data_IF_571448386108
#
_entry.id   IF_571448386108
#
_cell.length_a   1.000
_cell.length_b   1.000
_cell.length_c   1.000
_cell.angle_alpha   90.00
_cell.angle_beta   90.00
_cell.angle_gamma   90.00
#
_symmetry.space_group_name_H-M   'P 1'
#
loop_
_entity.id
_entity.type
_entity.pdbx_description
1 polymer ?
#
# COMPACT_ATOMS: atom_id res chain seq x y z
N UNK A 1 31.77 0.90 -23.86
CA UNK A 1 32.11 0.01 -22.53
C UNK A 1 31.86 0.90 -20.99
N UNK A 2 32.54 2.11 -20.68
CA UNK A 2 32.20 2.75 -19.49
C UNK A 2 30.77 3.65 -19.93
N UNK A 3 29.93 3.61 -20.45
CA UNK A 3 29.11 4.23 -20.77
C UNK A 3 27.66 3.04 -19.62
N UNK A 4 27.73 2.23 -19.79
CA UNK A 4 26.87 1.02 -18.91
C UNK A 4 27.23 1.21 -17.57
N UNK A 5 28.72 1.38 -16.84
CA UNK A 5 29.25 1.34 -16.06
C UNK A 5 28.53 2.50 -14.78
N UNK A 6 28.78 3.37 -15.72
CA UNK A 6 28.23 4.88 -15.35
C UNK A 6 26.67 5.10 -15.49
N UNK A 7 25.86 4.16 -15.60
CA UNK A 7 24.45 4.10 -15.88
C UNK A 7 24.30 3.17 -14.58
N UNK A 8 24.93 2.37 -14.05
CA UNK A 8 24.52 1.72 -13.03
C UNK A 8 25.09 2.32 -11.61
N UNK A 9 26.17 3.21 -11.78
CA UNK A 9 26.43 4.18 -10.53
C UNK A 9 25.90 4.87 -10.16
N UNK A 10 24.26 5.58 -11.06
CA UNK A 10 23.38 6.49 -10.71
C UNK A 10 22.19 6.07 -11.13
N UNK A 11 22.06 4.46 -10.64
CA UNK A 11 20.82 4.07 -9.77
C UNK A 11 21.09 4.62 -8.28
N UNK A 12 20.44 5.15 -7.45
CA UNK A 12 20.38 4.94 -5.89
C UNK A 12 20.48 3.31 -5.94
N UNK A 13 21.20 3.62 -4.67
CA UNK A 13 21.28 1.80 -3.79
C UNK A 13 20.08 1.92 -3.43
N UNK A 14 18.65 0.97 -4.31
CA UNK A 14 17.63 0.95 -3.63
C UNK A 14 17.95 0.15 -2.08
N UNK A 15 17.23 0.71 -1.10
CA UNK A 15 17.35 0.26 0.27
C UNK A 15 16.11 -0.98 0.52
N UNK A 16 16.16 -2.30 -0.37
CA UNK A 16 15.96 -3.37 -0.68
C UNK A 16 15.80 -4.05 0.96
N UNK A 17 16.96 -4.47 1.58
CA UNK A 17 17.44 -5.26 2.54
C UNK A 17 16.02 -4.32 3.47
N UNK A 18 15.66 -3.34 3.48
CA UNK A 18 14.45 -2.86 5.00
C UNK A 18 13.23 -3.53 4.48
N UNK A 19 12.59 -3.78 3.19
CA UNK A 19 11.59 -3.73 3.27
C UNK A 19 11.30 -5.39 3.03
N UNK A 20 12.10 -5.93 2.65
CA UNK A 20 12.56 -7.56 2.64
C UNK A 20 12.32 -7.82 4.01
N UNK A 21 13.06 -7.47 5.25
CA UNK A 21 13.31 -7.75 6.61
C UNK A 21 11.49 -7.40 7.65
N UNK A 22 11.25 -6.58 6.77
CA UNK A 22 9.77 -6.31 7.49
C UNK A 22 8.32 -7.22 6.89
N UNK A 23 8.32 -7.81 5.48
CA UNK A 23 7.60 -8.17 5.03
C UNK A 23 7.78 -9.98 5.59
N UNK A 24 9.06 -10.11 5.46
CA UNK A 24 9.69 -11.26 6.46
C UNK A 24 9.15 -11.08 8.01
N UNK A 25 8.89 -10.76 8.69
CA UNK A 25 8.61 -9.99 9.88
C UNK A 25 7.32 -10.26 9.50
N UNK A 26 6.28 -9.72 8.94
CA UNK A 26 5.03 -9.95 8.64
C UNK A 26 4.72 -11.27 8.28
N UNK A 27 5.04 -11.65 7.62
CA UNK A 27 4.90 -13.54 7.13
C UNK A 27 5.20 -14.47 8.76
N UNK A 28 5.82 -14.11 9.33
CA UNK A 28 6.41 -14.92 10.17
C UNK A 28 5.20 -14.62 11.84
N UNK A 29 5.08 -13.07 11.40
CA UNK A 29 3.77 -12.87 12.48
C UNK A 29 2.42 -13.34 12.27
N UNK A 30 1.66 -13.46 10.96
CA UNK A 30 1.12 -14.22 10.24
C UNK A 30 1.03 -15.33 10.79
N UNK A 31 2.21 -16.16 10.63
CA UNK A 31 1.93 -17.82 11.18
C UNK A 31 1.82 -18.36 12.78
N UNK A 32 2.02 -17.38 13.44
CA UNK A 32 2.28 -17.12 14.68
C UNK A 32 0.55 -16.99 15.29
N UNK A 33 -0.08 -16.03 14.49
CA UNK A 33 -1.09 -15.68 14.91
C UNK A 33 -2.20 -16.67 14.40
N UNK A 34 -1.95 -17.49 13.18
CA UNK A 34 -2.83 -18.73 12.25
C UNK A 34 -2.95 -19.76 13.62
N UNK A 35 -1.33 -20.32 14.30
CA UNK A 35 -1.63 -20.76 15.17
C UNK A 35 -2.05 -20.26 16.61
N UNK A 36 -2.78 -19.28 16.58
CA UNK A 36 -3.65 -18.57 18.02
C UNK A 36 -5.28 -19.70 17.83
N UNK A 37 -5.62 -20.05 16.43
CA UNK A 37 -6.74 -20.43 16.38
C UNK A 37 -6.72 -22.13 17.21
N UNK A 38 -7.71 -22.11 18.35
CA UNK A 38 -8.51 -23.15 18.90
C UNK A 38 -10.14 -23.35 18.32
N UNK A 39 -11.29 -24.08 17.77
CA UNK A 39 -11.73 -23.90 16.79
C UNK A 39 -12.31 -22.71 16.50
N UNK A 40 -11.85 -21.73 15.22
CA UNK A 40 -12.20 -20.80 15.17
C UNK A 40 -13.40 -20.44 14.79
N UNK A 41 -13.73 -19.34 15.68
CA UNK A 41 -14.90 -18.75 16.20
C UNK A 41 -14.94 -17.84 15.05
N UNK A 42 -16.16 -17.30 14.35
CA UNK A 42 -16.22 -15.86 13.56
C UNK A 42 -15.88 -14.63 14.54
N UNK A 43 -15.66 -13.61 14.03
CA UNK A 43 -15.66 -12.22 14.91
C UNK A 43 -14.67 -12.30 16.48
N UNK A 44 -14.19 -13.05 16.47
CA UNK A 44 -13.76 -13.64 17.42
C UNK A 44 -12.51 -13.15 17.63
N UNK A 45 -11.48 -12.51 18.29
CA UNK A 45 -9.95 -12.35 18.49
C UNK A 45 -9.58 -13.26 19.04
N UNK A 46 -8.40 -14.20 18.49
CA UNK A 46 -7.42 -15.18 19.28
C UNK A 46 -6.16 -14.25 19.24
N UNK A 47 -5.64 -14.32 20.74
CA UNK A 47 -4.20 -14.23 20.86
C UNK A 47 -3.17 -14.82 20.27
N UNK A 48 -2.18 -14.54 19.66
CA UNK A 48 -0.82 -15.17 19.24
C UNK A 48 -0.13 -15.03 20.50
N UNK A 49 1.10 -15.71 20.10
CA UNK A 49 2.82 -16.01 21.33
C UNK A 49 3.26 -15.68 20.18
N UNK A 50 4.42 -14.87 20.54
CA UNK A 50 5.57 -14.78 19.69
C UNK A 50 6.63 -15.42 20.16
N UNK A 51 7.81 -15.75 19.31
CA UNK A 51 8.77 -16.98 19.98
C UNK A 51 9.76 -15.60 20.56
N UNK A 52 10.25 -16.08 21.19
CA UNK A 52 11.20 -15.37 22.66
C UNK A 52 12.16 -13.95 22.21
N UNK A 53 12.88 -14.40 21.05
CA UNK A 53 13.41 -13.67 20.26
C UNK A 53 12.65 -12.40 19.52
N UNK A 54 11.78 -12.38 19.48
CA UNK A 54 10.30 -11.56 19.60
C UNK A 54 9.95 -11.03 20.68
N UNK A 55 10.27 -11.16 21.81
CA UNK A 55 9.51 -10.86 22.95
C UNK A 55 9.13 -9.18 23.07
N UNK A 56 7.83 -9.31 23.52
CA UNK A 56 7.52 -7.84 23.78
C UNK A 56 6.19 -7.89 22.66
N UNK A 57 6.80 -8.17 20.91
CA UNK A 57 5.34 -7.81 19.87
C UNK A 57 4.14 -8.63 20.98
N UNK A 58 3.26 -7.89 20.35
CA UNK A 58 1.73 -8.51 20.86
C UNK A 58 1.53 -9.23 19.47
N UNK A 59 0.67 -9.99 19.09
CA UNK A 59 -0.23 -10.20 18.06
C UNK A 59 -1.28 -10.50 18.27
N UNK A 60 -2.51 -10.37 17.40
CA UNK A 60 -3.74 -11.54 17.54
C UNK A 60 -4.66 -11.89 15.82
N UNK A 61 -5.26 -12.51 15.78
CA UNK A 61 -5.62 -13.11 14.43
C UNK A 61 -7.47 -13.09 15.08
N UNK A 62 -7.95 -12.75 14.05
CA UNK A 62 -9.75 -12.28 14.01
C UNK A 62 -10.30 -12.87 12.63
N UNK A 63 -10.53 -14.29 12.57
CA UNK A 63 -11.53 -15.03 11.56
C UNK A 63 -13.12 -14.14 11.41
N UNK A 64 -12.75 -13.78 10.01
CA UNK A 64 -14.37 -13.23 9.76
C UNK A 64 -14.86 -13.56 8.06
N UNK A 65 -16.23 -13.72 8.11
CA UNK A 65 -16.42 -13.48 6.80
C UNK A 65 -16.41 -12.38 5.89
N UNK A 66 -16.11 -12.19 4.36
CA UNK A 66 -15.94 -11.24 3.91
C UNK A 66 -17.08 -10.25 3.62
N UNK A 67 -17.94 -11.13 3.79
CA UNK A 67 -19.84 -10.24 3.61
C UNK A 67 -20.01 -9.68 5.31
N UNK A 68 -19.61 -10.28 6.17
CA UNK A 68 -19.60 -9.94 7.27
C UNK A 68 -18.99 -8.60 7.69
N UNK A 69 -17.83 -8.59 7.58
CA UNK A 69 -16.80 -7.54 7.78
C UNK A 69 -17.53 -6.13 6.60
N UNK A 70 -17.61 -6.74 5.59
CA UNK A 70 -18.74 -5.68 4.56
C UNK A 70 -19.67 -4.96 5.53
N UNK A 71 -20.66 -5.73 5.98
CA UNK A 71 -22.30 -5.28 6.46
C UNK A 71 -21.96 -4.74 7.86
N UNK A 72 -21.08 -5.57 8.33
CA UNK A 72 -21.10 -5.36 9.89
C UNK A 72 -20.29 -4.52 10.86
N UNK A 73 -19.11 -4.25 10.27
CA UNK A 73 -17.68 -3.84 10.42
C UNK A 73 -17.20 -4.71 11.34
N UNK A 74 -15.80 -3.96 11.89
CA UNK A 74 -15.30 -4.77 13.73
C UNK A 74 -15.53 -3.52 14.77
N UNK A 75 -16.39 -3.12 15.71
CA UNK A 75 -16.67 -2.04 16.60
C UNK A 75 -15.33 -2.38 17.55
N UNK A 76 -14.98 -3.39 17.94
CA UNK A 76 -13.77 -3.62 18.73
C UNK A 76 -12.56 -4.18 18.53
N UNK A 77 -11.76 -4.08 17.56
CA UNK A 77 -10.39 -4.77 17.89
C UNK A 77 -8.77 -4.37 17.75
N UNK A 78 -8.74 -4.84 19.21
CA UNK A 78 -7.66 -3.67 19.68
C UNK A 78 -7.60 -2.14 19.70
N UNK A 79 -6.53 -1.46 19.25
CA UNK A 79 -6.91 -0.23 19.09
C UNK A 79 -7.84 0.37 17.45
N UNK A 80 -7.93 -1.06 17.08
CA UNK A 80 -8.70 -0.96 15.90
C UNK A 80 -10.21 -1.03 15.73
N UNK A 81 -11.09 0.11 14.87
CA UNK A 81 -12.08 0.20 14.71
C UNK A 81 -12.34 -0.09 13.18
N UNK A 82 -13.09 -0.65 12.85
CA UNK A 82 -13.21 -1.49 11.26
C UNK A 82 -14.90 -0.92 10.99
N UNK A 83 -15.03 -0.08 10.08
CA UNK A 83 -16.32 0.55 10.00
C UNK A 83 -17.19 -0.80 8.85
N UNK A 84 -18.45 -0.33 8.90
CA UNK A 84 -19.30 -0.95 7.50
C UNK A 84 -18.86 -0.43 6.18
N UNK A 85 -18.97 -0.95 5.58
CA UNK A 85 -18.84 -0.79 4.21
C UNK A 85 -17.65 -1.11 3.81
N UNK A 86 -16.87 -1.91 4.36
CA UNK A 86 -15.13 -2.65 4.01
C UNK A 86 -15.19 -3.65 2.95
N UNK A 87 -14.17 -3.28 2.22
CA UNK A 87 -14.30 -4.41 1.39
C UNK A 87 -13.09 -4.67 0.92
N UNK A 88 -13.00 -6.53 0.56
CA UNK A 88 -11.63 -7.43 1.09
C UNK A 88 -11.31 -7.63 -0.90
N UNK A 89 -9.67 -7.12 -1.19
CA UNK A 89 -9.56 -7.26 -2.83
C UNK A 89 -7.94 -8.46 -2.84
N UNK A 90 -8.09 -9.25 -3.43
CA UNK A 90 -9.26 -9.97 -4.25
C UNK A 90 -10.46 -10.47 -3.47
N UNK A 91 -11.74 -10.88 -3.44
CA UNK A 91 -12.47 -11.36 -3.12
C UNK A 91 -11.87 -13.19 -2.23
N UNK A 92 -12.53 -13.19 -0.91
CA UNK A 92 -12.26 -14.79 -0.53
C UNK A 92 -13.87 -14.45 0.76
N UNK A 93 -14.19 -15.55 0.44
CA UNK A 93 -14.83 -16.26 1.56
C UNK A 93 -14.86 -15.37 3.05
N UNK A 94 -13.59 -16.38 3.27
CA UNK A 94 -13.26 -15.66 4.61
C UNK A 94 -11.68 -15.34 4.77
N UNK A 95 -11.84 -14.00 5.23
CA UNK A 95 -10.66 -13.43 6.04
C UNK A 95 -10.17 -13.40 7.53
N UNK A 96 -8.84 -13.32 7.41
CA UNK A 96 -8.18 -13.18 8.70
C UNK A 96 -7.77 -11.63 8.70
N UNK A 97 -8.09 -11.07 9.92
CA UNK A 97 -7.51 -9.81 10.01
C UNK A 97 -6.50 -10.26 11.04
N UNK A 98 -4.83 -9.94 10.73
CA UNK A 98 -4.03 -9.82 11.63
C UNK A 98 -3.41 -8.95 12.25
N UNK A 99 -3.87 -8.46 13.69
CA UNK A 99 -3.21 -7.16 14.57
C UNK A 99 -1.94 -7.58 14.98
N UNK A 100 -0.98 -6.50 15.04
CA UNK A 100 0.47 -6.28 15.42
C UNK A 100 0.47 -5.57 16.13
N UNK A 101 1.17 -5.22 16.85
CA UNK A 101 1.92 -4.30 17.87
C UNK A 101 3.47 -4.33 18.30
N UNK A 102 4.70 -3.68 17.09
CA UNK A 102 5.59 -3.99 17.53
C UNK A 102 6.29 -3.49 18.61
N UNK A 103 5.95 -2.61 19.65
CA UNK A 103 6.41 -2.25 20.54
C UNK A 103 7.56 -1.61 20.28
N UNK A 104 9.01 -1.87 20.97
CA UNK A 104 10.06 -1.45 20.99
C UNK A 104 10.96 -1.94 19.69
N UNK A 105 10.28 -2.79 18.99
CA UNK A 105 10.92 -3.56 17.86
C UNK A 105 10.27 -2.37 16.44
N UNK A 106 9.71 -1.18 16.72
CA UNK A 106 9.11 -0.49 15.84
C UNK A 106 10.49 0.21 14.63
N UNK A 107 11.36 0.97 15.26
CA UNK A 107 12.24 1.56 15.03
C UNK A 107 13.52 0.30 13.94
N UNK A 108 13.57 -0.77 14.53
CA UNK A 108 14.32 -1.97 13.76
C UNK A 108 13.48 -2.74 12.52
N UNK A 109 12.24 -2.50 12.72
CA UNK A 109 11.76 -3.26 11.55
C UNK A 109 11.06 -2.13 10.65
N UNK A 110 10.92 -1.18 10.83
CA UNK A 110 10.55 -0.03 9.80
C UNK A 110 11.19 1.45 10.77
N UNK A 111 12.63 1.48 9.95
CA UNK A 111 12.61 2.72 10.43
C UNK A 111 13.03 4.12 9.54
N UNK A 112 12.52 4.52 10.22
CA UNK A 112 12.25 6.26 9.56
C UNK A 112 12.91 7.01 10.34
N UNK A 113 14.39 7.65 8.84
CA UNK A 113 15.70 8.34 9.20
C UNK A 113 15.22 9.87 9.69
N UNK A 114 15.38 10.29 10.88
CA UNK A 114 14.73 11.86 11.13
C UNK A 114 13.91 12.07 11.62
N UNK A 115 13.40 10.80 11.87
CA UNK A 115 12.36 10.52 12.67
C UNK A 115 12.08 9.95 14.14
N UNK A 116 11.47 10.31 14.80
CA UNK A 116 11.58 9.27 16.52
C UNK A 116 9.91 8.99 16.41
N UNK A 117 10.07 7.49 16.80
CA UNK A 117 8.84 6.76 17.25
C UNK A 117 8.44 7.64 18.57
N UNK A 118 6.96 7.87 18.69
CA UNK A 118 6.34 8.38 19.93
C UNK A 118 5.35 7.82 20.36
N UNK A 119 5.34 6.49 19.42
CA UNK A 119 3.63 5.33 19.60
C UNK A 119 4.74 4.11 18.88
N UNK A 120 4.35 3.07 19.26
CA UNK A 120 4.43 1.58 18.69
C UNK A 120 3.99 1.33 17.10
N UNK A 121 4.93 0.84 16.27
CA UNK A 121 4.31 0.28 15.35
C UNK A 121 2.97 -0.48 15.19
N UNK A 122 1.96 0.08 14.61
CA UNK A 122 0.50 -0.91 14.61
C UNK A 122 0.21 -1.67 13.47
N UNK A 123 0.48 -2.89 13.92
CA UNK A 123 0.12 -3.24 12.25
C UNK A 123 -1.25 -3.78 11.85
N UNK A 124 -2.55 -3.59 10.93
CA UNK A 124 -3.52 -4.14 10.50
C UNK A 124 -3.21 -5.00 8.95
N UNK A 125 -3.37 -5.99 9.14
CA UNK A 125 -3.73 -6.90 7.66
C UNK A 125 -4.36 -7.76 7.72
N UNK A 126 -4.56 -8.41 5.76
CA UNK A 126 -5.67 -9.27 6.04
C UNK A 126 -5.18 -10.26 4.94
N UNK A 127 -5.42 -11.63 5.08
CA UNK A 127 -5.03 -12.97 4.48
C UNK A 127 -6.55 -13.65 4.19
N UNK A 128 -5.94 -14.75 3.49
CA UNK A 128 -6.76 -15.75 3.04
C UNK A 128 -7.41 -16.85 4.44
N UNK A 129 -8.80 -16.87 4.96
CA UNK A 129 -9.06 -17.83 5.34
C UNK A 129 -9.47 -18.79 5.36
N UNK A 130 -9.39 -19.37 4.20
CA UNK A 130 -10.29 -20.83 3.45
C UNK A 130 -9.51 -21.51 3.98
N UNK A 131 -8.06 -21.90 4.10
CA UNK A 131 -7.05 -22.84 4.76
C UNK A 131 -6.25 -21.80 5.69
N UNK A 132 -6.53 -22.22 7.22
CA UNK A 132 -6.01 -21.90 8.22
C UNK A 132 -4.44 -22.92 8.46
N UNK A 133 -4.39 -23.61 8.13
CA UNK A 133 -2.81 -24.34 7.86
C UNK A 133 -2.26 -23.88 6.22
N UNK A 134 -2.63 -22.85 5.80
CA UNK A 134 -1.79 -22.40 4.54
C UNK A 134 -0.41 -21.63 5.30
N UNK A 135 0.30 -22.03 4.38
CA UNK A 135 1.80 -20.68 4.83
C UNK A 135 1.94 -20.17 3.71
N UNK A 136 2.60 -19.20 3.69
CA UNK A 136 3.31 -17.76 2.41
C UNK A 136 2.11 -17.34 1.88
N UNK A 137 0.72 -16.86 2.83
CA UNK A 137 -0.04 -16.63 1.78
C UNK A 137 -0.33 -14.64 1.67
N UNK A 138 -0.06 -14.26 0.80
CA UNK A 138 -0.26 -12.97 0.43
C UNK A 138 -0.99 -12.48 0.57
N UNK A 139 -0.83 -11.41 1.54
CA UNK A 139 -1.53 -9.70 2.21
C UNK A 139 -2.80 -9.64 1.04
N UNK A 140 -3.94 -9.59 1.12
CA UNK A 140 -5.57 -9.04 0.96
C UNK A 140 -5.38 -7.81 0.79
N UNK A 141 -5.95 -6.53 -0.09
CA UNK A 141 -5.99 -5.16 0.05
C UNK A 141 -7.53 -5.16 0.55
N UNK A 142 -7.70 -4.29 1.81
CA UNK A 142 -8.66 -4.08 2.22
C UNK A 142 -8.77 -2.37 2.59
N UNK A 143 -9.93 -1.80 1.88
CA UNK A 143 -10.32 -0.34 1.88
C UNK A 143 -11.56 -0.16 1.92
N UNK A 144 -11.36 0.94 2.52
CA UNK A 144 -13.05 1.53 3.02
C UNK A 144 -13.36 2.56 2.50
N UNK A 145 -14.18 2.42 1.33
CA UNK A 145 -14.76 3.43 0.55
C UNK A 145 -15.80 4.47 0.89
N UNK A 146 -16.60 4.14 2.29
CA UNK A 146 -17.12 5.31 2.96
C UNK A 146 -16.51 5.67 3.95
N UNK A 147 -17.00 5.48 5.51
CA UNK A 147 -16.09 5.91 6.70
C UNK A 147 -14.87 5.24 6.74
N UNK A 148 -13.89 5.87 7.29
CA UNK A 148 -12.61 5.40 7.69
C UNK A 148 -12.47 4.61 8.54
N UNK A 149 -11.05 3.45 8.86
CA UNK A 149 -10.88 2.62 10.09
C UNK A 149 -10.34 3.85 11.01
N UNK A 150 -10.85 3.22 11.57
CA UNK A 150 -9.94 4.46 13.44
C UNK A 150 -9.27 3.62 13.80
N UNK A 151 -7.92 4.66 14.71
CA UNK A 151 -7.35 3.46 15.13
C UNK A 151 -6.80 4.49 16.86
N UNK A 152 -7.05 3.74 17.39
CA UNK A 152 -6.87 4.68 19.24
C UNK A 152 -5.59 4.39 19.70
N UNK A 153 -4.34 5.07 20.13
CA UNK A 153 -3.29 5.04 20.29
C UNK A 153 -3.63 5.42 21.74
N UNK A 154 -3.53 4.76 22.92
CA UNK A 154 -3.80 4.82 24.09
C UNK A 154 -2.57 5.92 25.10
N UNK A 155 -1.51 5.35 24.62
CA UNK A 155 -0.27 6.22 25.12
C UNK A 155 1.02 6.62 24.43
N UNK A 156 0.89 7.66 23.75
CA UNK A 156 2.03 8.39 23.51
C UNK A 156 2.98 8.67 24.16
N UNK A 157 3.92 8.51 23.72
CA UNK A 157 5.56 9.30 25.31
C UNK A 157 5.50 10.73 25.18
N UNK A 158 4.51 11.86 24.48
CA UNK A 158 4.50 13.11 24.20
C UNK A 158 3.34 13.41 25.43
N UNK A 159 1.67 12.70 24.96
CA UNK A 159 0.65 13.06 25.62
C UNK A 159 -0.11 12.08 26.38
N UNK A 160 -0.71 12.88 27.61
CA UNK A 160 -1.21 11.73 28.38
C UNK A 160 -2.63 11.59 28.17
N UNK A 161 -2.96 11.56 26.77
CA UNK A 161 -4.31 11.64 25.98
C UNK A 161 -4.03 10.76 24.91
N UNK A 162 -5.33 9.59 24.97
CA UNK A 162 -5.40 9.05 23.69
C UNK A 162 -5.67 10.20 21.99
N UNK A 163 -4.52 9.32 21.18
CA UNK A 163 -4.71 10.23 19.70
C UNK A 163 -5.56 9.21 18.90
N UNK A 164 -6.25 9.43 17.88
CA UNK A 164 -7.17 9.23 16.88
C UNK A 164 -6.66 9.01 15.74
N UNK A 165 -6.50 8.05 14.99
CA UNK A 165 -6.11 8.03 13.53
C UNK A 165 -6.87 7.58 12.32
N UNK A 166 -7.06 8.21 11.27
CA UNK A 166 -8.44 8.10 10.61
C UNK A 166 -7.89 7.53 9.03
N UNK A 167 -7.66 6.26 8.88
CA UNK A 167 -7.13 5.57 7.74
C UNK A 167 -7.91 4.76 6.48
N UNK A 168 -7.84 4.39 5.46
CA UNK A 168 -9.03 4.31 4.13
C UNK A 168 -8.34 2.73 3.86
N UNK A 169 -7.34 2.21 4.12
CA UNK A 169 -6.21 0.96 4.13
C UNK A 169 -6.15 0.53 5.41
N UNK A 170 -5.50 -0.84 5.05
CA UNK A 170 -4.66 -1.77 6.04
C UNK A 170 -2.98 -0.91 5.91
N UNK A 171 -2.65 -2.09 7.02
CA UNK A 171 -1.21 -1.60 6.74
C UNK A 171 -0.56 -1.18 8.12
N UNK A 172 0.44 -0.66 8.44
CA UNK A 172 1.09 -0.47 9.52
C UNK A 172 1.08 1.24 9.56
N UNK A 173 1.07 1.52 10.83
CA UNK A 173 0.59 2.93 11.17
C UNK A 173 1.37 3.24 12.59
N UNK A 174 1.90 4.67 12.62
CA UNK A 174 2.66 5.07 14.13
C UNK A 174 2.17 6.40 14.34
N UNK A 175 2.86 6.75 15.27
CA UNK A 175 3.03 8.54 15.54
C UNK A 175 4.58 8.55 15.11
N UNK A 176 5.16 9.57 15.21
CA UNK A 176 6.31 10.03 14.68
C UNK A 176 6.52 11.45 15.01
N UNK A 177 8.03 12.22 15.76
CA UNK A 177 8.24 13.59 15.61
C UNK A 177 9.29 13.57 14.98
N UNK A 178 9.11 14.43 14.13
CA UNK A 178 11.01 14.86 13.15
C UNK A 178 11.67 15.13 14.67
N UNK A 179 13.28 14.36 14.11
CA UNK A 179 14.23 14.62 15.14
C UNK A 179 14.77 15.94 15.24
N UNK A 180 14.75 16.57 15.40
CA UNK A 180 15.80 17.98 15.61
C UNK A 180 17.06 17.70 15.52
N UNK A 181 18.23 17.48 14.19
CA UNK A 181 19.75 17.60 14.13
C UNK A 181 19.71 18.56 15.56
N UNK A 182 20.76 18.20 16.07
CA UNK A 182 21.60 19.11 16.79
C UNK A 182 22.12 20.28 15.51
N UNK A 183 21.52 21.69 16.16
CA UNK A 183 21.86 23.25 15.90
C UNK A 183 23.61 23.21 15.70
N UNK A 184 24.17 23.17 14.74
CA UNK A 184 25.83 22.98 14.45
C UNK A 184 26.29 23.98 15.32
N UNK A 185 27.00 23.84 16.21
CA UNK A 185 27.69 24.49 17.35
C UNK A 185 28.15 25.93 16.42
N UNK A 186 27.65 26.79 16.89
CA UNK A 186 28.31 27.95 15.98
C UNK A 186 29.92 28.36 15.92
N UNK A 187 30.21 28.27 14.88
CA UNK A 187 31.71 28.52 14.18
C UNK A 187 32.50 29.14 14.72
N UNK A 188 32.99 29.12 15.68
CA UNK A 188 34.31 30.47 16.61
C UNK A 188 35.60 30.58 15.28
N UNK A 189 35.29 31.79 14.76
CA UNK A 189 36.35 32.20 13.89
C UNK A 189 37.96 31.75 14.08
N UNK A 190 38.59 31.05 12.98
CA UNK A 190 39.76 30.15 13.24
C UNK A 190 40.36 31.45 12.70
N UNK A 191 41.82 32.12 12.79
CA UNK A 191 42.98 33.00 12.87
C UNK A 191 43.46 32.71 11.25
N UNK A 192 43.71 33.67 10.38
CA UNK A 192 44.06 33.79 9.46
C UNK A 192 45.40 33.00 9.09
N UNK A 193 46.06 32.81 7.85
CA UNK A 193 47.09 32.37 7.99
C UNK A 193 47.65 33.37 7.15
N UNK A 194 49.43 33.23 7.68
CA UNK A 194 50.26 34.43 6.75
C UNK A 194 50.97 33.63 5.56
N UNK A 195 51.06 34.51 4.72
CA UNK A 195 51.64 33.97 3.18
C UNK A 195 53.38 34.13 3.23
N UNK A 196 53.83 33.42 3.18
CA UNK A 196 55.58 33.57 2.41
C UNK A 196 55.89 32.56 1.55
N UNK A 197 56.36 32.30 0.12
CA UNK A 197 57.07 31.66 -0.20
C UNK A 197 58.66 31.06 -0.26
N UNK A 198 59.37 31.15 -1.36
CA UNK A 198 58.83 30.37 -2.68
C UNK A 198 59.92 28.76 -3.06
N UNK A 199 59.84 28.26 -3.85
CA UNK A 199 60.48 26.82 -4.44
C UNK A 199 61.88 26.70 -4.49
N UNK A 200 62.31 25.93 -4.23
CA UNK A 200 63.03 24.83 -5.33
C UNK A 200 62.58 23.28 -5.62
N UNK A 201 61.66 22.36 -6.68
CA UNK A 201 62.24 21.57 -7.19
C UNK A 201 63.35 20.78 -7.44
N UNK A 202 62.74 19.21 -7.72
CA UNK A 202 63.17 18.08 -8.24
C UNK A 202 62.25 17.01 -7.87
N UNK A 203 61.82 16.02 -8.59
CA UNK A 203 62.07 15.64 -9.82
C UNK A 203 61.40 14.40 -10.21
N UNK A 204 60.54 13.34 -11.27
CA UNK A 204 59.84 12.51 -11.55
C UNK A 204 59.22 12.51 -12.65
N UNK A 205 59.76 12.67 -13.54
CA UNK A 205 59.30 12.30 -15.24
C UNK A 205 57.97 11.19 -15.10
N UNK A 206 57.50 10.58 -16.15
CA UNK A 206 56.58 10.73 -17.90
C UNK A 206 55.42 10.36 -17.49
N UNK A 207 55.28 10.69 -18.36
CA UNK A 207 54.71 10.56 -20.56
C UNK A 207 53.43 11.72 -20.45
N UNK A 208 54.17 12.07 -21.85
CA UNK A 208 52.95 12.54 -22.68
C UNK A 208 52.33 12.12 -23.80
N UNK A 209 51.11 11.64 -24.27
CA UNK A 209 50.33 11.70 -25.31
C UNK A 209 49.21 11.90 -24.57
N UNK A 210 48.71 13.25 -25.30
CA UNK A 210 48.28 13.91 -26.64
C UNK A 210 46.99 13.56 -27.74
N UNK A 211 46.42 14.72 -27.50
CA UNK A 211 45.32 14.76 -28.68
C UNK A 211 44.05 14.52 -28.52
N UNK A 212 43.11 15.24 -28.47
CA UNK A 212 41.53 15.17 -28.80
C UNK A 212 41.65 14.93 -30.16
N UNK A 213 40.11 14.86 -30.59
CA UNK A 213 38.99 14.69 -31.85
C UNK A 213 39.44 13.70 -33.02
N UNK A 214 38.70 12.18 -33.16
CA UNK A 214 37.66 12.25 -33.80
C UNK A 214 37.02 11.33 -34.14
N UNK A 215 35.73 11.01 -33.45
CA UNK A 215 34.59 9.96 -34.17
C UNK A 215 33.59 10.28 -33.86
N UNK A 216 32.40 10.87 -34.82
CA UNK A 216 30.93 10.94 -34.49
C UNK A 216 30.32 10.82 -36.11
N UNK A 217 30.92 9.12 -36.53
CA UNK A 217 29.66 8.84 -37.58
C UNK A 217 28.79 7.87 -37.29
N UNK A 218 29.03 6.92 -36.19
CA UNK A 218 28.15 5.61 -35.93
C UNK A 218 26.85 5.89 -35.57
N UNK A 219 26.60 6.59 -34.75
CA UNK A 219 25.42 6.84 -34.03
C UNK A 219 24.39 7.05 -34.38
N UNK A 220 23.88 8.07 -35.94
CA UNK A 220 22.91 7.90 -36.40
C UNK A 220 22.38 7.00 -37.43
N UNK A 221 23.12 6.06 -37.91
CA UNK A 221 22.91 4.69 -38.22
C UNK A 221 22.29 4.09 -37.40
N UNK A 222 22.52 3.69 -36.48
CA UNK A 222 21.96 2.96 -35.17
C UNK A 222 20.71 3.07 -34.83
N UNK A 223 20.69 4.59 -34.66
CA UNK A 223 18.91 4.75 -33.77
C UNK A 223 18.13 4.73 -35.06
N UNK A 224 18.67 5.51 -36.36
CA UNK A 224 17.53 5.37 -37.19
C UNK A 224 16.93 3.74 -37.42
N UNK A 225 17.64 2.95 -37.75
CA UNK A 225 17.54 1.65 -37.64
C UNK A 225 16.28 1.15 -36.85
N UNK A 226 16.42 1.61 -35.31
CA UNK A 226 16.23 0.95 -34.43
C UNK A 226 14.75 1.71 -34.29
N UNK A 227 14.36 2.94 -34.61
CA UNK A 227 12.94 3.52 -35.25
C UNK A 227 12.77 2.87 -35.84
N UNK A 228 13.05 2.18 -37.38
CA UNK A 228 12.32 1.99 -38.72
C UNK A 228 11.71 0.62 -37.70
N UNK A 229 12.91 -0.16 -36.98
CA UNK A 229 12.26 -1.91 -36.80
C UNK A 229 11.08 -1.41 -35.66
N UNK A 230 11.43 -0.81 -34.95
CA UNK A 230 9.72 -0.34 -33.85
C UNK A 230 8.74 0.35 -34.22
N UNK A 231 8.71 0.78 -35.21
CA UNK A 231 7.40 1.55 -36.25
C UNK A 231 7.18 0.19 -37.13
N UNK A 232 7.66 -0.93 -37.74
CA UNK A 232 7.53 -1.51 -38.26
C UNK A 232 6.51 -2.84 -37.43
N UNK A 233 7.07 -2.95 -36.29
CA UNK A 233 6.70 -3.81 -35.03
C UNK A 233 5.36 -3.69 -34.68
N UNK A 234 5.52 -2.06 -34.70
CA UNK A 234 3.76 -1.54 -34.07
C UNK A 234 2.73 -1.37 -35.34
N UNK A 235 3.20 -1.35 -36.18
CA UNK A 235 2.51 -1.43 -37.39
C UNK A 235 1.40 -3.02 -37.64
N UNK A 236 2.34 -3.73 -37.83
CA UNK A 236 2.19 -5.30 -37.68
C UNK A 236 1.50 -5.68 -36.70
N UNK A 237 1.50 -5.19 -35.65
CA UNK A 237 0.80 -5.64 -34.02
C UNK A 237 -0.63 -5.26 -33.96
N UNK A 238 -0.30 -3.81 -34.82
CA UNK A 238 -1.72 -2.96 -35.38
C UNK A 238 -2.44 -3.81 -36.45
N UNK A 239 -1.79 -4.78 -37.65
CA UNK A 239 -2.25 -5.61 -38.74
C UNK A 239 -2.84 -6.61 -38.16
N UNK A 240 -2.10 -7.25 -36.77
CA UNK A 240 -2.83 -7.96 -36.23
C UNK A 240 -3.75 -7.93 -35.12
N UNK A 241 -3.70 -7.20 -34.83
CA UNK A 241 -5.09 -6.34 -34.46
C UNK A 241 -5.94 -6.16 -35.00
N UNK A 242 -6.38 -5.32 -36.32
CA UNK A 242 -7.41 -5.55 -37.36
C UNK A 242 -7.51 -7.18 -38.18
N UNK A 243 -6.67 -7.89 -37.74
CA UNK A 243 -6.86 -9.14 -38.42
C UNK A 243 -8.48 -9.59 -37.23
N UNK A 244 -8.05 -9.38 -36.48
CA UNK A 244 -9.29 -9.94 -34.93
C UNK A 244 -10.13 -9.02 -35.12
N UNK A 245 -10.69 -8.38 -36.07
CA UNK A 245 -11.92 -7.30 -35.94
C UNK A 245 -13.29 -7.45 -37.22
N UNK A 246 -13.27 -8.65 -38.21
CA UNK A 246 -14.23 -8.63 -39.30
C UNK A 246 -14.55 -9.89 -39.40
N UNK A 247 -15.75 -10.77 -40.15
CA UNK A 247 -16.30 -11.45 -38.92
C UNK A 247 -16.97 -12.95 -39.44
N UNK A 248 -17.59 -13.31 -38.40
CA UNK A 248 -18.46 -14.56 -39.19
C UNK A 248 -19.75 -14.30 -38.45
N UNK A 249 -20.81 -14.71 -39.52
CA UNK A 249 -22.03 -14.22 -39.39
C UNK A 249 -23.04 -15.13 -38.91
N UNK A 250 -24.11 -14.36 -37.84
CA UNK A 250 -24.56 -14.84 -37.40
C UNK A 250 -25.98 -14.19 -36.43
N UNK A 251 -26.85 -13.98 -37.49
CA UNK A 251 -28.59 -13.98 -36.91
C UNK A 251 -29.08 -13.44 -35.44
N UNK A 252 -29.36 -12.92 -35.28
CA UNK A 252 -30.35 -12.55 -34.42
C UNK A 252 -30.53 -11.19 -33.58
N UNK A 253 -31.78 -10.94 -33.62
CA UNK A 253 -32.50 -9.98 -32.90
C UNK A 253 -32.33 -8.60 -32.33
N UNK A 254 -33.07 -7.84 -33.52
CA UNK A 254 -33.21 -6.68 -33.11
C UNK A 254 -34.36 -5.91 -31.60
N UNK A 255 -33.40 -5.72 -30.82
CA UNK A 255 -34.16 -5.11 -29.05
C UNK A 255 -33.92 -3.97 -28.65
N UNK A 256 -34.80 -2.90 -29.31
CA UNK A 256 -34.48 -1.22 -28.31
C UNK A 256 -35.15 -1.57 -26.88
N UNK A 257 -34.60 -1.53 -26.48
CA UNK A 257 -35.45 -1.30 -24.45
C UNK A 257 -35.44 0.30 -24.82
N UNK A 258 -36.69 0.56 -24.25
CA UNK A 258 -37.44 1.50 -23.68
C UNK A 258 -37.50 1.63 -22.38
N UNK A 259 -37.15 2.48 -21.56
CA UNK A 259 -37.33 2.96 -20.48
C UNK A 259 -38.85 2.82 -19.72
N UNK A 260 -39.75 1.89 -19.17
CA UNK A 260 -40.12 1.89 -18.10
C UNK A 260 -39.98 2.69 -16.86
N UNK A 261 -40.17 3.70 -16.08
CA UNK A 261 -41.50 4.14 -15.46
C UNK A 261 -41.77 5.49 -15.50
N UNK A 262 -43.01 6.12 -16.49
CA UNK A 262 -43.55 7.06 -16.11
C UNK A 262 -44.54 7.19 -17.30
N UNK A 263 -46.16 7.01 -16.56
CA UNK A 263 -47.25 7.16 -17.22
C UNK A 263 -48.23 6.77 -15.63
N UNK A 264 -48.44 7.97 -15.36
CA UNK A 264 -50.14 8.29 -14.78
C UNK A 264 -51.05 8.43 -15.44
N UNK A 265 -51.87 7.79 -14.97
CA UNK A 265 -53.61 8.26 -15.41
C UNK A 265 -54.16 8.82 -14.34
N UNK A 266 -54.70 10.22 -14.73
CA UNK A 266 -56.13 10.65 -13.44
C UNK A 266 -56.79 10.35 -14.11
N UNK A 267 -58.46 9.73 -13.46
CA UNK A 267 -59.50 9.94 -13.90
C UNK A 267 -60.32 10.71 -12.78
N UNK A 268 -60.55 11.35 -12.76
CA UNK A 268 -61.75 12.58 -11.88
C UNK A 268 -63.02 11.94 -12.66
N UNK A 269 -63.84 11.70 -11.62
CA UNK A 269 -64.98 12.74 -12.05
C UNK A 269 -66.44 11.75 -11.06
N UNK A 270 -66.69 12.42 -10.10
CA UNK A 270 -68.19 12.57 -9.50
C UNK A 270 -69.10 11.68 -8.46
N UNK A 271 -69.43 11.76 -7.46
CA UNK A 271 -71.00 11.95 -6.98
C UNK A 271 -71.54 11.09 -7.28
N UNK A 272 -72.46 10.76 -5.74
CA UNK A 272 -73.84 10.82 -5.60
C UNK A 272 -73.84 9.79 -4.68
N UNK A 273 -74.80 10.47 -3.20
CA UNK A 273 -75.63 10.15 -2.33
C UNK A 273 -75.79 9.58 -1.80
N UNK A 274 -76.53 9.05 -0.14
CA UNK A 274 -77.21 7.95 0.20
C UNK A 274 -76.42 7.90 1.28
N UNK A 275 -76.36 7.94 2.54
CA UNK A 275 -77.66 7.95 3.57
C UNK A 275 -77.74 6.50 4.36
N UNK A 276 -78.21 6.80 5.57
CA UNK A 276 -79.21 5.62 6.92
C UNK A 276 -77.93 5.04 7.82
N UNK A 277 -77.99 4.91 8.80
CA UNK A 277 -78.49 4.32 10.02
C UNK A 277 -77.41 3.11 10.27
N UNK A 278 -77.16 3.31 11.27
CA UNK A 278 -77.39 2.87 12.97
C UNK A 278 -76.60 1.04 13.09
N UNK A 279 -76.32 0.72 14.20
CA UNK A 279 -76.47 1.00 15.71
C UNK A 279 -75.58 0.33 16.55
N UNK A 280 -75.48 1.08 17.62
CA UNK A 280 -75.05 0.07 19.59
C UNK A 280 -74.30 -0.99 18.98
N UNK A 281 -73.29 -0.96 19.69
CA UNK A 281 -72.97 -1.89 20.92
C UNK A 281 -71.18 -1.45 20.98
#
# INVERSE_FOLDING_TARGET
MLSLLTLILLLPRFNAQTTDSAHALDALLQDYAYMAFAPPRTGIPYEGSVPSNLTGIKIAAMRLRSGSLRVRGVKMYKEFVIPKGVSVHPYVERVVLVYQNLGNWSQRYYPLPGYTYIAPVLGLLAYDASNLSATNLSELNISASGDPLNITFPDCSFSSRWVNCEVRAQGHFSIVVESLAPSPAPASPAPSPPNVGPRPSEGGKKKKISKEVWLSIGFVLGGLLLLVLLSFLILWAQKLKQRKKHPTDGEGCRGGGIPADDIGWGNESTSSNGDSDATDH
#
